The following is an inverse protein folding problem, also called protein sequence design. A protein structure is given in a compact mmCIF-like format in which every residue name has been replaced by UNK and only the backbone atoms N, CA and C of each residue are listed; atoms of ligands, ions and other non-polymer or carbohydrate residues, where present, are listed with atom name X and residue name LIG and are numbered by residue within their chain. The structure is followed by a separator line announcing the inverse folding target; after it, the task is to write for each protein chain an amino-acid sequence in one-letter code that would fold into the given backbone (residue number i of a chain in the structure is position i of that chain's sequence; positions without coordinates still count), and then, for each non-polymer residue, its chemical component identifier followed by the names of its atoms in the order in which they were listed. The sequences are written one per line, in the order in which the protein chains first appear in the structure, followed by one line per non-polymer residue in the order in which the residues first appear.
data_IF_654424301262
#
_entry.id   IF_654424301262
#
_cell.length_a   1.000
_cell.length_b   1.000
_cell.length_c   1.000
_cell.angle_alpha   90.00
_cell.angle_beta   90.00
_cell.angle_gamma   90.00
#
_symmetry.space_group_name_H-M   'P 1'
#
loop_
_entity.id
_entity.type
_entity.pdbx_description
1 polymer ?
#
# COMPACT_ATOMS: atom_id res chain seq x y z
N UNK A 1 16.46 20.85 4.52
CA UNK A 1 15.34 21.60 5.38
C UNK A 1 16.38 22.73 6.36
N UNK A 2 16.21 23.80 6.63
CA UNK A 2 16.53 24.62 7.67
C UNK A 2 16.16 25.18 8.86
N UNK A 3 16.50 25.39 9.57
CA UNK A 3 16.47 25.70 10.87
C UNK A 3 15.11 27.28 10.40
N UNK A 4 14.83 28.09 9.81
CA UNK A 4 14.06 29.45 9.34
C UNK A 4 13.03 28.48 8.52
N UNK A 5 13.07 27.64 7.72
CA UNK A 5 12.11 26.72 7.35
C UNK A 5 11.07 26.04 8.24
N UNK A 6 11.99 25.33 8.88
CA UNK A 6 10.97 24.60 10.19
C UNK A 6 10.31 25.74 11.45
N UNK A 7 10.99 26.73 11.71
CA UNK A 7 10.25 28.21 12.30
C UNK A 7 8.86 28.72 11.16
N UNK A 8 9.18 28.46 10.20
CA UNK A 8 7.87 29.54 9.23
C UNK A 8 6.96 28.16 8.92
N UNK A 9 7.18 26.91 9.41
CA UNK A 9 6.37 26.07 9.30
C UNK A 9 5.73 26.32 10.88
N UNK A 10 6.04 26.11 11.60
CA UNK A 10 5.69 26.05 13.04
C UNK A 10 4.75 27.35 13.29
N UNK A 11 4.86 28.18 12.27
CA UNK A 11 3.98 29.60 12.26
C UNK A 11 2.94 29.35 12.33
N UNK A 12 2.78 28.43 11.02
CA UNK A 12 1.42 28.10 10.29
C UNK A 12 0.65 27.28 10.91
N UNK A 13 1.16 26.75 12.38
CA UNK A 13 0.34 25.44 12.94
C UNK A 13 -0.62 26.88 14.19
N UNK A 14 -2.07 26.41 13.55
CA UNK A 14 -3.51 26.70 14.34
C UNK A 14 -3.72 25.51 15.25
N UNK A 15 -3.47 26.19 16.78
CA UNK A 15 -3.96 25.31 17.71
C UNK A 15 -5.29 25.31 18.22
N UNK A 16 -6.36 24.39 17.92
CA UNK A 16 -7.68 24.10 18.33
C UNK A 16 -7.92 23.18 19.41
N UNK A 17 -9.07 23.39 20.36
CA UNK A 17 -9.32 22.50 21.51
C UNK A 17 -10.96 21.65 20.52
N UNK A 18 -10.63 22.26 19.32
CA UNK A 18 -12.13 22.00 18.42
C UNK A 18 -11.91 20.05 18.46
N UNK A 19 -12.97 19.25 18.28
CA UNK A 19 -12.86 18.10 17.60
C UNK A 19 -11.96 18.16 16.35
N UNK A 20 -11.11 17.79 15.99
CA UNK A 20 -10.68 17.62 14.79
C UNK A 20 -11.01 15.91 14.34
N UNK A 21 -11.39 16.13 13.34
CA UNK A 21 -12.09 14.57 12.88
C UNK A 21 -10.52 14.49 11.83
N UNK A 22 -10.29 13.26 12.23
CA UNK A 22 -9.11 12.41 11.74
C UNK A 22 -9.65 12.36 10.00
N UNK A 23 -8.56 12.86 9.05
CA UNK A 23 -9.28 12.24 7.85
C UNK A 23 -9.61 10.92 7.02
N UNK A 24 -9.53 10.07 7.86
CA UNK A 24 -9.67 8.49 8.06
C UNK A 24 -10.05 7.89 9.32
N UNK A 25 -11.30 7.70 9.03
CA UNK A 25 -11.96 6.46 10.11
C UNK A 25 -11.99 4.91 9.57
N UNK A 26 -11.14 4.39 11.12
CA UNK A 26 -10.80 3.23 11.01
C UNK A 26 -11.50 2.21 11.73
N UNK A 27 -12.44 1.30 11.29
CA UNK A 27 -12.72 0.59 12.36
C UNK A 27 -13.44 -0.94 11.48
N UNK A 28 -14.44 -1.59 12.49
CA UNK A 28 -15.28 -2.79 11.30
C UNK A 28 -16.26 -2.07 10.74
N UNK A 29 -16.93 -1.36 10.96
CA UNK A 29 -18.24 -0.25 10.24
C UNK A 29 -17.16 0.74 9.16
N UNK A 30 -16.40 1.23 9.06
CA UNK A 30 -15.68 1.53 8.22
C UNK A 30 -15.46 1.65 6.74
N UNK A 31 -15.78 2.85 5.80
CA UNK A 31 -15.23 1.66 4.23
C UNK A 31 -13.75 1.36 4.30
N UNK A 32 -13.65 0.80 3.17
CA UNK A 32 -12.10 -0.17 3.14
C UNK A 32 -10.99 1.72 3.04
N UNK A 33 -10.32 1.50 3.86
CA UNK A 33 -9.40 3.42 3.35
C UNK A 33 -8.14 2.40 3.66
N UNK A 34 -6.96 2.96 2.65
CA UNK A 34 -5.34 2.66 2.93
C UNK A 34 -5.03 3.06 4.07
N UNK A 35 -4.94 2.38 5.04
CA UNK A 35 -4.43 3.28 6.39
C UNK A 35 -2.41 3.15 5.98
N UNK A 36 -1.81 4.02 6.08
CA UNK A 36 -0.90 4.54 6.18
C UNK A 36 0.06 3.63 7.62
N UNK A 37 1.37 3.32 6.90
CA UNK A 37 2.25 2.55 8.00
C UNK A 37 3.35 2.57 7.67
N UNK A 38 4.24 2.65 8.63
CA UNK A 38 5.74 3.49 8.09
C UNK A 38 6.16 1.93 8.40
N UNK A 39 7.64 1.63 7.34
CA UNK A 39 8.53 0.39 7.50
C UNK A 39 9.54 0.78 7.73
N UNK A 40 10.78 0.13 8.61
CA UNK A 40 12.09 0.17 8.50
C UNK A 40 12.96 -0.33 7.18
N UNK A 41 13.42 -0.34 6.27
CA UNK A 41 14.12 -0.83 5.60
C UNK A 41 15.67 -0.30 5.51
N UNK A 42 16.51 -1.15 5.30
CA UNK A 42 17.99 -0.34 4.80
C UNK A 42 18.01 0.16 3.27
N UNK A 43 18.83 0.94 3.27
CA UNK A 43 18.96 2.00 2.29
C UNK A 43 19.23 0.72 1.03
N UNK A 44 20.19 -0.03 0.73
CA UNK A 44 19.99 -0.84 -0.38
C UNK A 44 18.84 -1.48 -0.50
N UNK A 45 17.86 -1.70 0.49
CA UNK A 45 16.38 -2.46 -0.33
C UNK A 45 15.60 -1.47 -0.55
N UNK A 46 15.63 -0.05 0.25
CA UNK A 46 14.66 0.67 -0.29
C UNK A 46 15.33 1.45 -1.88
N UNK A 47 16.40 1.39 -1.85
CA UNK A 47 16.56 1.76 -3.57
C UNK A 47 16.06 0.81 -4.12
N UNK A 48 16.86 -0.65 -3.76
CA UNK A 48 16.27 -1.95 -4.89
C UNK A 48 14.59 -1.62 -5.03
N UNK A 49 13.66 -1.28 -3.53
CA UNK A 49 12.16 -2.08 -4.00
C UNK A 49 11.98 -0.44 -4.73
N UNK A 50 11.99 0.56 -4.41
CA UNK A 50 11.73 1.72 -5.81
C UNK A 50 11.91 1.61 -7.10
N UNK A 51 13.25 1.32 -7.12
CA UNK A 51 13.93 0.94 -8.50
C UNK A 51 12.79 -0.54 -9.55
N UNK A 52 12.43 -1.24 -8.21
CA UNK A 52 11.70 -2.35 -8.97
C UNK A 52 10.27 -1.76 -9.09
N UNK A 53 9.62 -0.76 -8.21
CA UNK A 53 8.32 -0.49 -8.46
C UNK A 53 8.17 0.58 -9.64
N UNK A 54 9.07 1.67 -10.15
CA UNK A 54 9.45 2.75 -11.03
C UNK A 54 9.36 1.23 -12.47
N UNK A 55 10.22 0.26 -12.57
CA UNK A 55 10.25 -0.69 -13.61
C UNK A 55 8.44 -1.26 -13.63
N UNK A 56 7.67 -1.47 -13.01
CA UNK A 56 6.35 -1.87 -13.32
C UNK A 56 5.64 -0.70 -13.17
N UNK A 57 6.09 0.52 -13.52
CA UNK A 57 5.16 1.73 -13.60
C UNK A 57 4.13 1.89 -12.14
N UNK A 58 4.59 1.67 -11.00
CA UNK A 58 3.78 1.66 -9.70
C UNK A 58 4.61 2.43 -8.55
N UNK A 59 3.51 2.79 -7.60
CA UNK A 59 4.39 3.39 -6.25
C UNK A 59 4.99 2.54 -5.45
N UNK A 60 6.10 3.06 -4.65
CA UNK A 60 6.44 2.35 -3.63
C UNK A 60 5.25 1.30 -2.58
N UNK A 61 4.68 2.17 -2.15
CA UNK A 61 3.72 1.75 -1.85
C UNK A 61 2.83 0.64 -2.50
N UNK A 62 2.24 1.00 -3.37
CA UNK A 62 1.64 -0.23 -4.52
C UNK A 62 1.81 -1.65 -4.52
N UNK A 63 3.71 -1.13 -4.47
CA UNK A 63 4.55 -2.61 -4.88
C UNK A 63 4.65 -3.58 -3.33
N UNK A 64 4.90 -2.82 -2.44
CA UNK A 64 5.12 -3.79 -1.16
C UNK A 64 3.78 -3.91 -1.11
N UNK A 65 2.55 -3.49 -1.39
CA UNK A 65 1.06 -3.75 -0.85
C UNK A 65 1.04 -5.07 -1.59
N UNK A 66 1.28 -5.07 -3.30
CA UNK A 66 1.28 -6.37 -3.80
C UNK A 66 2.05 -7.52 -2.88
N UNK A 67 3.18 -7.70 -3.14
CA UNK A 67 3.94 -8.18 -2.36
C UNK A 67 2.98 -8.90 -1.05
N UNK A 68 2.81 -8.13 -0.14
CA UNK A 68 1.96 -8.75 1.00
C UNK A 68 0.82 -9.42 0.32
N UNK A 69 -0.38 -9.00 -0.37
CA UNK A 69 -1.71 -9.47 -1.28
C UNK A 69 -0.76 -11.08 -1.74
N UNK A 70 -0.21 -11.00 -2.01
CA UNK A 70 0.56 -12.26 -3.36
C UNK A 70 0.80 -13.13 -2.19
N UNK A 71 1.65 -12.74 -1.23
CA UNK A 71 2.27 -13.32 0.18
C UNK A 71 1.19 -14.04 0.62
N UNK A 72 0.19 -13.52 1.33
CA UNK A 72 -1.30 -13.66 1.95
C UNK A 72 -2.16 -14.86 1.22
N UNK A 73 -1.88 -14.36 -0.31
CA UNK A 73 -2.73 -15.27 -1.13
C UNK A 73 -2.29 -16.44 -1.74
N UNK A 74 -0.68 -17.00 -1.04
CA UNK A 74 -0.15 -18.10 -1.66
C UNK A 74 -0.01 -18.80 -0.48
N UNK A 75 0.44 -18.24 0.68
CA UNK A 75 0.50 -18.70 2.04
C UNK A 75 -0.38 -19.89 2.74
N UNK A 76 -1.50 -19.74 2.06
CA UNK A 76 -2.46 -20.65 2.51
C UNK A 76 -2.91 -21.06 3.93
N UNK A 77 -2.84 -19.90 4.70
CA UNK A 77 -3.77 -19.44 5.88
C UNK A 77 -5.08 -19.96 6.19
N UNK A 78 -4.79 -21.29 6.92
CA UNK A 78 -6.41 -21.85 7.34
C UNK A 78 -7.43 -21.27 7.58
N UNK A 79 -7.43 -20.06 7.44
CA UNK A 79 -8.49 -19.27 7.70
C UNK A 79 -8.97 -18.55 6.29
N UNK A 80 -10.33 -18.90 5.86
CA UNK A 80 -11.48 -18.52 4.89
C UNK A 80 -10.44 -17.17 4.13
N UNK A 81 -10.26 -17.06 3.03
CA UNK A 81 -9.64 -16.11 2.35
C UNK A 81 -10.95 -14.56 2.60
N UNK A 82 -10.21 -13.77 2.70
CA UNK A 82 -10.59 -12.35 1.94
C UNK A 82 -11.15 -12.27 0.94
N UNK A 83 -12.71 -11.79 0.69
CA UNK A 83 -13.25 -11.90 -0.70
C UNK A 83 -12.07 -11.32 -1.69
N UNK A 84 -12.12 -9.71 -0.83
CA UNK A 84 -11.11 -8.69 -2.12
C UNK A 84 -9.59 -9.93 -2.64
N UNK A 85 -8.93 -10.79 -1.46
CA UNK A 85 -8.15 -12.06 -2.15
C UNK A 85 -8.62 -12.72 -3.43
N UNK A 86 -10.10 -13.36 -3.55
CA UNK A 86 -10.29 -14.07 -3.90
C UNK A 86 -10.11 -13.42 -5.29
N UNK A 87 -10.99 -12.11 -5.70
CA UNK A 87 -11.03 -12.01 -6.80
C UNK A 87 -9.56 -10.97 -7.31
N UNK A 88 -8.45 -11.27 -6.78
CA UNK A 88 -7.27 -10.97 -7.25
C UNK A 88 -6.77 -12.04 -7.75
N UNK A 89 -6.90 -13.48 -6.90
CA UNK A 89 -6.11 -14.10 -7.84
C UNK A 89 -7.62 -14.65 -8.82
N UNK A 90 -8.33 -14.45 -9.34
CA UNK A 90 -9.52 -14.65 -9.93
C UNK A 90 -8.62 -13.84 -11.66
N UNK A 91 -8.42 -13.09 -11.25
CA UNK A 91 -7.96 -11.75 -12.44
C UNK A 91 -6.47 -12.31 -12.64
N UNK A 92 -5.55 -13.26 -11.64
CA UNK A 92 -4.59 -13.13 -12.06
C UNK A 92 -4.62 -14.53 -13.10
N UNK A 93 -5.05 -15.25 -12.58
CA UNK A 93 -5.31 -16.83 -12.86
C UNK A 93 -6.31 -16.32 -14.52
N UNK A 94 -7.17 -15.40 -14.80
CA UNK A 94 -7.47 -14.82 -15.65
C UNK A 94 -6.23 -14.83 -17.13
N UNK A 95 -5.74 -13.82 -16.73
CA UNK A 95 -4.63 -12.88 -17.59
C UNK A 95 -3.32 -14.15 -17.40
N UNK A 96 -2.84 -15.00 -16.75
CA UNK A 96 -1.94 -16.00 -17.29
C UNK A 96 -2.58 -17.23 -18.05
N UNK A 97 -4.19 -17.70 -18.35
CA UNK A 97 -5.09 -18.19 -19.14
C UNK A 97 -4.85 -17.42 -20.64
N UNK A 98 -5.11 -15.90 -20.54
CA UNK A 98 -5.11 -15.52 -21.68
C UNK A 98 -3.60 -15.05 -22.53
N UNK A 99 -2.66 -15.45 -21.88
CA UNK A 99 -1.61 -14.80 -22.24
C UNK A 99 -1.17 -16.59 -23.09
N UNK A 100 -1.24 -17.84 -21.82
CA UNK A 100 -1.02 -18.73 -22.94
C UNK A 100 -1.34 -19.23 -24.10
N UNK A 101 -2.88 -18.81 -24.22
CA UNK A 101 -3.60 -19.08 -25.42
C UNK A 101 -3.36 -17.60 -27.15
N UNK A 102 -2.45 -16.73 -26.27
CA UNK A 102 -1.72 -15.95 -27.39
C UNK A 102 -0.94 -16.74 -27.70
N UNK A 103 -0.10 -17.42 -26.89
CA UNK A 103 0.86 -18.19 -27.60
C UNK A 103 1.17 -19.51 -28.12
N UNK A 104 -0.30 -20.10 -28.59
CA UNK A 104 -0.49 -20.56 -28.90
C UNK A 104 -1.17 -21.00 -30.42
#
# INVERSE_FOLDING_TARGET
MSPAEVAAMTQRLVFTDDPVEPAIATGADAEPVLIPRSVKLTRELDKACKLRAANLGMSQSAYIRSLIERDIATAGTSEQRPAWVRELLAVIAQHENDEHRKAS
#
